data_IF_489585229783
#
_entry.id   IF_489585229783
#
_cell.length_a   1.000
_cell.length_b   1.000
_cell.length_c   1.000
_cell.angle_alpha   90.00
_cell.angle_beta   90.00
_cell.angle_gamma   90.00
#
_symmetry.space_group_name_H-M   'P 1'
#
loop_
_entity.id
_entity.type
_entity.pdbx_description
1 polymer ?
#
# COMPACT_ATOMS: atom_id res chain seq x y z
N UNK A 1 6.80 11.70 -20.25
CA UNK A 1 7.95 10.93 -20.75
C UNK A 1 9.66 11.73 -20.26
N UNK A 2 9.33 12.89 -20.19
CA UNK A 2 10.32 13.99 -19.93
C UNK A 2 11.40 13.40 -18.91
N UNK A 3 10.89 13.00 -17.78
CA UNK A 3 11.54 13.32 -16.66
C UNK A 3 12.70 11.82 -16.71
N UNK A 4 11.81 10.60 -16.91
CA UNK A 4 13.17 9.48 -17.45
C UNK A 4 13.70 9.49 -18.07
N UNK A 5 13.44 10.07 -19.10
CA UNK A 5 14.40 10.40 -20.50
C UNK A 5 15.93 10.86 -19.98
N UNK A 6 15.21 12.48 -19.63
CA UNK A 6 16.13 13.31 -18.54
C UNK A 6 17.61 12.87 -18.21
N UNK A 7 17.04 11.70 -16.84
CA UNK A 7 17.24 10.52 -16.02
C UNK A 7 18.55 10.04 -17.16
N UNK A 8 18.09 8.83 -17.79
CA UNK A 8 18.18 8.06 -19.14
C UNK A 8 19.63 8.87 -19.55
N UNK A 9 19.59 10.20 -20.34
CA UNK A 9 20.37 10.94 -20.92
C UNK A 9 21.29 11.49 -20.62
N UNK A 10 21.23 11.10 -19.32
CA UNK A 10 22.21 12.06 -18.10
C UNK A 10 23.05 11.11 -17.96
N UNK A 11 23.31 9.74 -18.05
CA UNK A 11 23.96 8.69 -18.06
C UNK A 11 23.21 7.69 -16.90
N UNK A 12 22.09 7.57 -16.17
CA UNK A 12 21.34 6.57 -15.63
C UNK A 12 21.22 5.54 -16.61
N UNK A 13 21.47 4.18 -15.88
CA UNK A 13 21.13 3.03 -17.05
C UNK A 13 19.74 2.61 -16.95
N UNK A 14 18.87 2.49 -18.36
CA UNK A 14 17.35 2.56 -18.20
C UNK A 14 17.31 1.52 -17.40
N UNK A 15 17.54 0.22 -17.37
CA UNK A 15 17.50 -0.65 -16.47
C UNK A 15 17.89 -1.34 -14.99
N UNK A 16 17.90 0.19 -14.62
CA UNK A 16 18.40 0.72 -12.88
C UNK A 16 17.08 2.08 -12.60
N UNK A 17 16.62 2.45 -13.76
CA UNK A 17 15.52 3.26 -13.41
C UNK A 17 14.30 3.02 -13.12
N UNK A 18 13.26 2.96 -12.14
CA UNK A 18 12.13 2.86 -11.69
C UNK A 18 11.23 4.02 -11.94
N UNK A 19 10.12 3.66 -12.60
CA UNK A 19 9.26 4.71 -13.02
C UNK A 19 8.24 5.01 -11.72
N UNK A 20 8.23 6.24 -11.37
CA UNK A 20 6.84 6.39 -10.14
C UNK A 20 5.78 6.36 -10.44
N UNK A 21 5.01 5.39 -9.81
CA UNK A 21 3.57 5.33 -10.26
C UNK A 21 2.83 6.24 -8.73
N UNK A 22 1.89 6.88 -8.92
CA UNK A 22 1.30 6.94 -7.77
C UNK A 22 -0.20 6.91 -7.61
N UNK A 23 0.26 5.84 -6.45
CA UNK A 23 -1.86 6.03 -5.92
C UNK A 23 -2.56 6.88 -5.38
N UNK A 24 -2.31 7.90 -5.44
CA UNK A 24 -2.86 9.38 -5.07
C UNK A 24 -3.44 10.36 -6.66
N UNK A 25 -4.26 11.04 -5.96
CA UNK A 25 -4.44 12.48 -6.67
C UNK A 25 -4.12 13.90 -6.19
N UNK A 26 -4.01 15.06 -7.59
CA UNK A 26 -3.49 15.86 -6.44
C UNK A 26 -4.83 16.99 -6.97
N UNK A 27 -5.40 17.45 -5.97
CA UNK A 27 -6.62 18.05 -6.03
C UNK A 27 -6.49 19.58 -5.55
N UNK A 28 -7.74 20.76 -6.58
CA UNK A 28 -7.76 22.15 -6.76
C UNK A 28 -8.89 22.46 -6.46
N UNK A 29 -9.04 23.89 -6.13
CA UNK A 29 -10.38 24.20 -5.76
C UNK A 29 -10.26 25.43 -6.97
N UNK A 30 -11.17 25.25 -7.56
CA UNK A 30 -11.22 25.94 -9.03
C UNK A 30 -12.07 27.42 -8.96
N UNK A 31 -11.42 28.30 -9.36
CA UNK A 31 -12.05 29.76 -9.66
C UNK A 31 -13.63 29.71 -10.05
N UNK A 32 -13.57 29.04 -11.18
CA UNK A 32 -15.24 29.26 -11.85
C UNK A 32 -15.28 27.61 -12.16
N UNK A 33 -16.23 26.95 -11.25
CA UNK A 33 -17.27 25.80 -11.30
C UNK A 33 -17.54 25.77 -13.27
N UNK A 34 -17.72 26.06 -13.53
CA UNK A 34 -18.03 25.84 -15.04
C UNK A 34 -16.51 25.52 -16.50
N UNK A 35 -15.63 26.18 -15.40
CA UNK A 35 -14.13 25.73 -16.24
C UNK A 35 -13.87 24.54 -15.56
N UNK A 36 -14.19 23.44 -16.14
CA UNK A 36 -13.31 22.29 -15.58
C UNK A 36 -12.34 21.76 -15.97
N UNK A 37 -11.53 22.67 -17.10
CA UNK A 37 -10.98 22.13 -18.13
C UNK A 37 -8.92 22.09 -17.40
N UNK A 38 -7.83 21.02 -18.23
CA UNK A 38 -6.75 21.40 -17.53
C UNK A 38 -6.08 22.43 -17.89
N UNK A 39 -5.75 23.17 -17.12
CA UNK A 39 -4.99 24.64 -17.23
C UNK A 39 -5.97 26.01 -16.27
N UNK A 40 -7.26 25.32 -16.17
CA UNK A 40 -8.56 26.29 -15.91
C UNK A 40 -8.04 26.88 -13.93
N UNK A 41 -7.96 28.09 -13.89
CA UNK A 41 -7.58 28.59 -12.73
C UNK A 41 -8.53 28.55 -11.01
N UNK A 42 -7.52 28.21 -10.49
CA UNK A 42 -7.45 27.73 -9.24
C UNK A 42 -7.87 28.68 -8.09
N UNK A 43 -8.19 28.51 -7.04
CA UNK A 43 -8.38 29.59 -5.79
C UNK A 43 -6.72 29.08 -4.75
N UNK A 44 -6.69 27.67 -5.11
CA UNK A 44 -5.87 26.91 -4.13
C UNK A 44 -6.04 25.08 -4.29
N UNK A 45 -5.06 25.01 -3.33
CA UNK A 45 -5.27 23.62 -2.98
C UNK A 45 -7.07 22.99 -2.66
N UNK A 46 -7.15 22.06 -3.17
CA UNK A 46 -8.77 20.91 -3.28
C UNK A 46 -8.71 21.09 -1.32
N UNK A 47 -9.81 21.11 -1.30
CA UNK A 47 -10.19 20.06 0.39
C UNK A 47 -9.70 19.02 0.66
N UNK A 48 -9.41 18.57 1.82
CA UNK A 48 -8.43 17.57 2.36
C UNK A 48 -9.62 16.82 2.33
N UNK A 49 -9.47 15.53 2.09
CA UNK A 49 -10.27 14.08 1.99
C UNK A 49 -10.22 13.90 3.34
N UNK A 50 -11.14 13.06 3.95
CA UNK A 50 -11.58 12.10 4.99
C UNK A 50 -10.70 11.28 5.85
N UNK A 51 -9.48 10.71 4.96
CA UNK A 51 -8.95 10.06 5.92
C UNK A 51 -7.40 10.71 5.29
N UNK A 52 -6.84 10.84 4.28
CA UNK A 52 -5.49 11.34 4.25
C UNK A 52 -5.20 12.73 5.05
N UNK A 53 -6.28 13.95 5.13
CA UNK A 53 -6.62 14.79 5.84
C UNK A 53 -5.02 16.23 5.59
N UNK A 54 -5.49 16.17 4.21
CA UNK A 54 -4.44 16.74 3.73
C UNK A 54 -4.84 17.12 2.35
N UNK A 55 -5.18 18.85 2.60
CA UNK A 55 -5.10 19.76 1.63
C UNK A 55 -4.35 19.79 0.25
N UNK A 56 -5.08 19.16 -0.78
CA UNK A 56 -4.47 19.42 -2.40
C UNK A 56 -3.79 17.75 -2.29
N UNK A 57 -4.11 16.98 -1.91
CA UNK A 57 -3.79 15.62 -2.26
C UNK A 57 -5.55 14.41 -1.79
N UNK A 58 -5.62 13.63 -2.50
CA UNK A 58 -6.72 12.56 -2.34
C UNK A 58 -5.93 10.81 -2.38
N UNK A 59 -6.11 10.15 -1.82
CA UNK A 59 -5.63 8.70 -2.22
C UNK A 59 -6.79 8.38 -3.36
N UNK A 60 -6.22 7.59 -3.71
CA UNK A 60 -6.88 6.35 -4.91
C UNK A 60 -8.64 6.30 -4.20
N UNK A 61 -8.78 5.49 -3.56
CA UNK A 61 -9.88 5.26 -2.28
C UNK A 61 -10.58 6.43 -2.18
N UNK A 62 -10.88 7.60 -2.03
CA UNK A 62 -11.31 9.12 -1.71
C UNK A 62 -11.56 9.42 -3.06
N UNK A 63 -10.94 9.04 -4.14
CA UNK A 63 -10.70 9.94 -5.41
C UNK A 63 -12.21 8.83 -6.32
N UNK A 64 -12.42 7.04 -5.94
CA UNK A 64 -13.32 6.52 -5.68
C UNK A 64 -14.29 7.23 -5.04
N UNK A 65 -14.68 7.65 -3.94
CA UNK A 65 -15.49 7.82 -2.87
C UNK A 65 -15.92 9.33 -3.38
N UNK A 66 -15.31 10.00 -4.30
CA UNK A 66 -15.88 11.63 -5.09
C UNK A 66 -16.53 11.19 -6.42
N UNK A 67 -16.01 10.21 -7.18
CA UNK A 67 -16.73 9.70 -8.22
C UNK A 67 -17.87 8.77 -8.02
N UNK A 68 -18.01 8.18 -6.85
CA UNK A 68 -19.49 7.40 -6.29
C UNK A 68 -20.13 8.33 -5.85
N UNK A 69 -20.36 9.84 -5.32
CA UNK A 69 -20.76 11.37 -5.32
C UNK A 69 -21.25 11.85 -5.94
N UNK A 70 -21.12 11.59 -6.87
CA UNK A 70 -21.68 12.15 -8.59
C UNK A 70 -20.48 12.47 -9.53
N UNK A 71 -19.49 12.93 -8.53
CA UNK A 71 -18.62 13.86 -10.04
C UNK A 71 -18.26 13.18 -11.10
N UNK A 72 -17.76 13.66 -11.99
CA UNK A 72 -17.67 13.37 -13.42
C UNK A 72 -16.14 13.59 -13.57
N UNK A 73 -15.92 12.28 -14.16
CA UNK A 73 -14.44 11.97 -14.31
C UNK A 73 -14.86 12.02 -16.01
N UNK A 74 -13.40 12.76 -16.37
CA UNK A 74 -12.88 13.27 -17.96
C UNK A 74 -11.65 12.29 -18.24
N UNK A 75 -10.97 12.11 -19.19
CA UNK A 75 -9.93 12.02 -20.09
C UNK A 75 -9.28 13.01 -20.78
N UNK A 76 -7.67 13.15 -20.06
CA UNK A 76 -7.21 14.12 -20.85
C UNK A 76 -6.15 12.80 -22.25
N UNK A 77 -6.54 13.59 -23.29
CA UNK A 77 -6.10 12.71 -24.30
C UNK A 77 -4.61 13.02 -24.61
N UNK A 78 -4.06 14.68 -24.39
CA UNK A 78 -2.85 14.56 -24.79
C UNK A 78 -1.73 14.25 -23.73
N UNK A 79 -2.05 14.04 -22.26
CA UNK A 79 -1.19 13.59 -21.12
C UNK A 79 -2.17 11.49 -20.60
N UNK A 80 -2.50 11.50 -21.75
CA UNK A 80 -3.02 9.91 -21.14
C UNK A 80 -3.41 9.77 -19.46
N UNK A 81 -4.50 10.51 -19.07
CA UNK A 81 -4.21 10.39 -17.76
C UNK A 81 -5.72 10.84 -17.14
N UNK A 82 -6.81 10.53 -16.43
CA UNK A 82 -8.01 11.17 -15.72
C UNK A 82 -7.45 12.15 -14.80
N UNK A 83 -9.03 12.99 -14.75
CA UNK A 83 -9.26 13.92 -13.91
C UNK A 83 -10.24 13.88 -13.53
N UNK A 84 -10.51 14.58 -12.51
CA UNK A 84 -12.36 14.49 -12.22
C UNK A 84 -12.95 15.82 -10.93
N UNK A 85 -13.82 15.72 -11.63
CA UNK A 85 -14.02 17.17 -11.14
C UNK A 85 -15.54 16.89 -10.22
N UNK A 86 -16.14 18.37 -9.45
CA UNK A 86 -17.67 18.05 -9.19
C UNK A 86 -17.56 19.47 -8.43
N UNK A 87 -18.58 20.75 -8.63
CA UNK A 87 -19.10 21.85 -8.42
C UNK A 87 -17.39 22.63 -8.44
N UNK A 88 -16.73 22.96 -7.76
CA UNK A 88 -15.56 23.59 -7.55
C UNK A 88 -14.40 23.01 -7.54
N UNK A 89 -14.23 21.41 -7.06
CA UNK A 89 -13.47 20.64 -6.50
C UNK A 89 -12.60 19.97 -7.59
N UNK A 90 -11.66 19.93 -8.19
CA UNK A 90 -10.83 18.98 -9.22
C UNK A 90 -9.93 18.71 -8.71
N UNK A 91 -9.31 17.09 -9.11
CA UNK A 91 -8.52 16.21 -8.90
C UNK A 91 -8.12 15.34 -10.09
N UNK A 92 -6.56 15.71 -10.32
CA UNK A 92 -6.11 14.94 -11.05
C UNK A 92 -5.17 13.92 -10.30
N UNK A 93 -5.27 12.59 -11.34
CA UNK A 93 -5.04 11.38 -10.55
C UNK A 93 -4.84 10.59 -11.65
N UNK A 94 -4.18 8.95 -11.04
CA UNK A 94 -4.04 8.09 -11.86
C UNK A 94 -5.09 6.83 -11.61
N UNK A 95 -5.79 6.02 -13.14
CA UNK A 95 -6.39 5.40 -12.65
C UNK A 95 -6.23 3.85 -13.15
N UNK A 96 -7.18 2.38 -13.49
CA UNK A 96 -6.44 1.20 -14.19
C UNK A 96 -6.01 1.54 -15.47
N UNK A 97 -6.36 2.45 -16.32
CA UNK A 97 -5.95 2.50 -17.93
C UNK A 97 -5.14 3.38 -17.77
N UNK A 98 -4.82 4.28 -16.95
CA UNK A 98 -3.35 5.32 -17.13
C UNK A 98 -2.24 4.30 -16.79
N UNK A 99 -2.56 3.84 -15.75
CA UNK A 99 -1.48 2.64 -14.94
C UNK A 99 -1.10 1.75 -16.36
N UNK A 100 -2.11 1.02 -17.23
CA UNK A 100 -1.80 0.44 -18.35
C UNK A 100 -1.11 0.74 -19.54
N UNK A 101 -1.62 2.61 -19.76
CA UNK A 101 -0.26 2.77 -21.03
C UNK A 101 0.94 3.27 -20.27
N UNK A 102 1.25 3.62 -19.00
CA UNK A 102 2.32 4.43 -18.42
C UNK A 102 3.19 3.03 -18.28
N UNK A 103 2.71 1.67 -17.95
CA UNK A 103 3.30 0.09 -18.07
C UNK A 103 3.78 -0.11 -19.42
N UNK A 104 2.77 0.10 -20.73
CA UNK A 104 3.59 -0.56 -22.05
C UNK A 104 4.42 1.01 -22.33
N UNK A 105 4.46 1.85 -21.59
CA UNK A 105 5.30 2.87 -22.23
C UNK A 105 6.74 2.65 -21.69
N UNK A 106 7.12 2.23 -20.33
CA UNK A 106 8.14 1.73 -19.37
C UNK A 106 8.74 0.35 -20.19
N UNK A 107 7.76 -0.42 -20.51
CA UNK A 107 8.31 -1.89 -20.90
C UNK A 107 8.82 -1.03 -22.69
N UNK A 108 8.28 -0.59 -23.64
CA UNK A 108 9.05 -0.38 -24.70
C UNK A 108 10.15 0.63 -24.47
N UNK A 109 10.20 1.21 -23.46
CA UNK A 109 11.58 2.44 -23.02
C UNK A 109 13.02 1.64 -22.63
N UNK A 110 12.32 0.09 -22.08
CA UNK A 110 13.20 -0.47 -21.53
C UNK A 110 13.98 0.29 -19.82
N UNK A 111 12.98 0.25 -18.69
CA UNK A 111 12.97 0.56 -17.59
C UNK A 111 13.08 -0.75 -16.73
N UNK A 112 13.89 -0.45 -15.89
CA UNK A 112 14.05 -1.26 -14.85
C UNK A 112 13.10 -1.92 -14.23
N UNK A 113 11.39 -0.98 -13.82
CA UNK A 113 10.94 -1.40 -13.41
C UNK A 113 9.69 -0.42 -12.75
N UNK A 114 8.91 -0.70 -11.75
CA UNK A 114 7.94 0.47 -10.86
C UNK A 114 8.54 1.08 -9.80
N UNK A 115 8.11 1.84 -9.52
CA UNK A 115 7.92 2.10 -7.97
C UNK A 115 6.49 2.58 -7.64
N UNK A 116 5.75 2.25 -6.50
CA UNK A 116 4.97 2.54 -6.19
C UNK A 116 4.80 3.53 -4.50
N UNK A 117 3.98 5.15 -5.14
CA UNK A 117 3.81 5.75 -3.49
C UNK A 117 2.17 6.02 -3.80
N UNK A 118 1.55 5.24 -2.87
CA UNK A 118 2.01 3.93 -2.18
C UNK A 118 1.36 3.40 -2.22
N UNK A 119 1.54 1.70 -1.10
CA UNK A 119 -0.02 0.68 -0.91
C UNK A 119 -0.68 1.38 -0.38
N UNK A 120 -0.60 2.09 0.85
CA UNK A 120 -1.90 2.89 1.78
C UNK A 120 -2.83 3.34 0.96
N UNK A 121 -2.74 4.10 -0.03
CA UNK A 121 -3.03 5.06 -0.91
C UNK A 121 -3.84 4.38 -2.24
N UNK A 122 -3.65 3.05 -2.57
CA UNK A 122 -4.49 2.01 -3.38
C UNK A 122 -5.75 1.64 -2.74
N UNK A 123 -6.62 1.21 -3.01
CA UNK A 123 -7.69 0.54 -2.41
C UNK A 123 -7.54 -0.61 -2.21
N UNK A 124 -6.83 -0.51 -1.11
CA UNK A 124 -6.19 -1.96 -0.23
C UNK A 124 -6.87 -3.05 -0.03
N UNK A 125 -7.96 -2.53 0.73
CA UNK A 125 -9.37 -3.43 1.27
C UNK A 125 -10.12 -4.15 0.16
N UNK A 126 -10.57 -3.29 -1.17
CA UNK A 126 -11.52 -3.20 -2.27
C UNK A 126 -12.60 -2.91 -1.82
N UNK A 127 -12.48 -2.20 -0.85
CA UNK A 127 -14.53 -1.47 -0.57
C UNK A 127 -14.60 -0.07 -0.77
N UNK A 128 -14.10 0.81 -1.77
CA UNK A 128 -14.22 1.84 -2.03
C UNK A 128 -14.51 2.13 -3.86
N UNK A 129 -13.63 1.06 -4.57
CA UNK A 129 -13.50 1.72 -5.95
C UNK A 129 -14.23 0.29 -6.49
N UNK A 130 -14.63 -0.78 -5.69
CA UNK A 130 -15.70 -1.93 -6.23
C UNK A 130 -14.67 -2.29 -7.84
N UNK A 131 -13.40 -2.02 -7.70
CA UNK A 131 -12.46 -2.78 -8.61
C UNK A 131 -11.46 -4.21 -7.87
N UNK A 132 -12.01 -4.26 -6.64
CA UNK A 132 -11.15 -5.47 -5.92
C UNK A 132 -10.10 -4.67 -4.74
N UNK A 133 -9.15 -5.91 -4.62
CA UNK A 133 -7.89 -5.36 -3.83
C UNK A 133 -7.24 -5.12 -4.75
N UNK A 134 -6.28 -3.84 -4.22
CA UNK A 134 -5.07 -2.98 -4.63
C UNK A 134 -5.43 -2.70 -6.17
N UNK A 135 -6.50 -2.65 -6.59
CA UNK A 135 -6.64 -2.20 -8.35
C UNK A 135 -5.40 -1.78 -8.93
N UNK A 136 -5.15 -0.44 -8.31
CA UNK A 136 -3.65 0.04 -9.34
C UNK A 136 -2.30 -1.05 -9.16
N UNK A 137 -2.17 -1.66 -8.46
CA UNK A 137 -0.84 -2.26 -7.78
C UNK A 137 -0.90 -3.50 -8.89
N UNK A 138 -2.66 -4.24 -8.61
CA UNK A 138 -2.48 -5.11 -9.77
C UNK A 138 -2.62 -5.16 -10.56
N UNK A 139 -2.76 -4.46 -11.71
CA UNK A 139 -3.01 -3.82 -12.77
C UNK A 139 -1.57 -3.58 -12.94
N UNK A 140 -0.54 -2.66 -12.20
CA UNK A 140 0.59 -2.60 -12.34
C UNK A 140 1.74 -3.94 -12.61
N UNK A 141 1.29 -5.05 -11.79
CA UNK A 141 2.05 -6.41 -11.31
C UNK A 141 1.64 -6.90 -12.36
N UNK A 142 -0.02 -7.19 -13.24
CA UNK A 142 -0.16 -7.01 -14.62
C UNK A 142 0.31 -6.98 -15.56
N UNK A 143 0.69 -5.73 -15.66
CA UNK A 143 1.13 -5.35 -17.16
C UNK A 143 2.72 -5.49 -17.39
N UNK A 144 3.61 -5.74 -15.97
CA UNK A 144 4.97 -6.11 -16.22
C UNK A 144 4.83 -7.40 -16.13
N UNK A 145 4.23 -8.52 -16.39
CA UNK A 145 4.30 -9.92 -16.32
C UNK A 145 4.46 -10.75 -15.02
N UNK A 146 4.39 -10.11 -13.85
CA UNK A 146 4.33 -10.61 -12.90
C UNK A 146 3.46 -11.35 -12.01
N UNK A 147 2.57 -11.79 -13.01
CA UNK A 147 1.61 -12.59 -12.27
C UNK A 147 2.14 -14.23 -12.03
N UNK A 148 3.20 -14.62 -12.53
CA UNK A 148 3.42 -15.60 -12.00
C UNK A 148 4.83 -16.01 -11.37
N UNK A 149 5.01 -14.87 -10.63
CA UNK A 149 6.11 -14.44 -9.65
C UNK A 149 5.33 -14.48 -8.60
N UNK A 150 5.68 -15.74 -7.89
CA UNK A 150 5.30 -16.67 -6.86
C UNK A 150 3.63 -16.82 -6.12
N UNK A 151 3.54 -18.18 -6.23
CA UNK A 151 3.85 -19.11 -4.67
C UNK A 151 3.99 -17.40 -3.67
N UNK A 152 3.00 -16.79 -2.95
CA UNK A 152 3.47 -16.13 -1.76
C UNK A 152 4.22 -16.86 -0.82
N UNK A 153 5.68 -16.04 -1.33
CA UNK A 153 6.51 -16.13 -0.23
C UNK A 153 5.48 -15.64 0.80
N UNK A 154 4.92 -16.42 1.68
CA UNK A 154 4.53 -16.59 3.00
C UNK A 154 6.44 -16.39 3.27
N UNK A 155 6.16 -15.34 4.53
CA UNK A 155 7.32 -15.58 5.54
C UNK A 155 7.74 -16.54 5.49
N UNK A 156 9.00 -16.72 4.44
CA UNK A 156 9.54 -18.44 5.13
C UNK A 156 9.98 -18.05 6.38
N UNK A 157 8.90 -18.84 7.12
CA UNK A 157 9.66 -19.25 8.28
C UNK A 157 10.84 -19.73 8.37
N UNK A 158 12.72 -19.42 8.24
CA UNK A 158 13.09 -20.28 7.92
C UNK A 158 13.38 -21.10 9.16
N UNK A 159 13.37 -21.76 8.94
CA UNK A 159 14.11 -23.07 10.47
C UNK A 159 15.51 -23.16 9.72
N UNK A 160 15.62 -21.81 10.03
CA UNK A 160 17.19 -22.14 9.88
C UNK A 160 17.99 -22.26 11.56
N UNK A 161 18.17 -23.51 11.33
CA UNK A 161 18.42 -24.32 13.01
C UNK A 161 20.24 -23.13 12.74
N UNK A 162 20.13 -21.86 13.32
CA UNK A 162 21.30 -20.86 13.30
C UNK A 162 21.02 -19.66 13.25
N UNK A 163 20.39 -19.64 14.78
CA UNK A 163 20.25 -18.06 15.19
C UNK A 163 21.68 -16.89 15.08
N UNK A 164 21.08 -15.65 14.29
CA UNK A 164 22.00 -14.56 13.97
C UNK A 164 21.61 -13.62 15.20
N UNK A 165 22.53 -13.47 15.48
CA UNK A 165 22.40 -12.13 17.07
C UNK A 165 22.22 -10.86 16.21
N UNK A 166 21.50 -10.41 16.10
CA UNK A 166 21.62 -8.42 15.48
C UNK A 166 21.32 -8.14 16.63
N UNK A 167 22.45 -7.21 16.97
CA UNK A 167 22.57 -5.78 18.44
C UNK A 167 21.39 -5.12 18.47
N UNK A 168 20.58 -5.42 19.18
CA UNK A 168 19.16 -5.04 20.27
C UNK A 168 19.85 -3.37 20.50
N UNK A 169 19.99 -2.40 20.20
CA UNK A 169 20.08 -1.10 20.87
C UNK A 169 19.60 -1.45 22.36
N UNK A 170 20.29 -0.70 23.31
CA UNK A 170 20.18 -0.67 24.84
C UNK A 170 18.76 0.18 25.14
N UNK A 171 18.20 -0.20 25.72
CA UNK A 171 17.14 -0.14 26.40
C UNK A 171 17.10 -1.27 27.60
N UNK A 172 17.61 -0.10 28.38
CA UNK A 172 17.69 -0.26 30.08
C UNK A 172 16.46 -0.31 30.65
N UNK A 173 15.65 -1.88 31.03
CA UNK A 173 14.36 -1.47 31.91
C UNK A 173 14.46 -3.32 32.66
N UNK A 174 14.51 -2.84 33.72
CA UNK A 174 15.23 -4.04 34.96
C UNK A 174 14.46 -4.69 35.53
N UNK A 175 14.24 -5.78 35.85
CA UNK A 175 13.24 -6.71 36.90
C UNK A 175 12.15 -7.44 36.07
N UNK A 176 11.64 -8.76 36.71
CA UNK A 176 12.20 -9.89 37.51
C UNK A 176 11.47 -11.36 36.99
N UNK A 177 12.21 -11.87 37.27
CA UNK A 177 11.45 -13.22 37.52
C UNK A 177 10.37 -14.37 36.72
N UNK A 178 10.45 -14.04 35.28
CA UNK A 178 9.76 -14.98 34.66
C UNK A 178 9.96 -16.40 34.37
N UNK A 179 9.72 -17.42 34.98
CA UNK A 179 9.58 -18.65 34.79
C UNK A 179 8.77 -19.46 33.46
N UNK A 180 9.22 -19.91 32.31
CA UNK A 180 8.39 -20.62 31.42
C UNK A 180 9.09 -20.07 30.03
N UNK A 181 7.58 -20.14 28.78
CA UNK A 181 8.14 -19.48 27.54
C UNK A 181 8.53 -18.21 27.02
N UNK A 182 7.81 -17.40 27.91
CA UNK A 182 7.79 -16.11 27.76
C UNK A 182 8.82 -15.27 28.75
N UNK A 183 9.94 -16.11 28.79
CA UNK A 183 11.45 -15.62 29.84
C UNK A 183 12.05 -14.74 28.76
N UNK A 184 12.49 -13.28 28.79
CA UNK A 184 13.22 -12.40 27.89
C UNK A 184 12.51 -12.41 26.59
N UNK A 185 11.18 -12.67 26.42
CA UNK A 185 10.59 -12.43 25.01
C UNK A 185 9.59 -10.90 25.71
N UNK A 186 9.53 -10.15 24.64
CA UNK A 186 8.33 -8.94 24.51
C UNK A 186 7.37 -9.18 25.11
N UNK A 187 6.77 -8.39 25.50
CA UNK A 187 5.12 -8.22 25.85
C UNK A 187 4.27 -8.74 24.39
N UNK A 188 3.86 -9.73 24.30
CA UNK A 188 2.83 -10.36 23.14
C UNK A 188 2.42 -11.11 22.63
N UNK A 189 1.63 -11.78 21.66
CA UNK A 189 0.73 -12.85 21.63
C UNK A 189 1.73 -14.22 20.75
N UNK A 190 2.11 -15.33 21.07
CA UNK A 190 2.87 -16.12 20.76
C UNK A 190 2.37 -17.82 20.14
N UNK A 191 2.55 -17.75 19.28
CA UNK A 191 1.91 -19.79 18.87
C UNK A 191 2.57 -20.48 20.18
N UNK A 192 1.66 -21.59 20.55
CA UNK A 192 2.44 -22.66 21.07
C UNK A 192 3.13 -23.57 19.86
N UNK A 193 3.89 -24.09 20.53
CA UNK A 193 5.25 -25.09 19.12
C UNK A 193 4.81 -26.17 19.14
N UNK A 194 3.84 -26.77 20.05
CA UNK A 194 3.36 -27.79 20.58
C UNK A 194 1.67 -28.52 19.90
N UNK A 195 1.16 -27.66 20.34
CA UNK A 195 -0.26 -27.16 19.87
C UNK A 195 -0.77 -26.47 19.26
N UNK A 196 -1.26 -26.38 18.01
CA UNK A 196 -1.76 -25.23 17.04
C UNK A 196 -3.33 -24.38 17.82
N UNK A 197 -3.83 -25.15 18.65
CA UNK A 197 -5.06 -24.56 18.78
C UNK A 197 -4.81 -23.54 20.33
N UNK A 198 -3.49 -23.70 20.96
CA UNK A 198 -2.88 -22.78 21.85
C UNK A 198 -2.00 -21.49 21.28
N UNK A 199 -2.22 -20.64 22.13
CA UNK A 199 -1.00 -19.73 22.33
C UNK A 199 -0.72 -19.14 23.54
N UNK A 200 0.64 -18.24 23.46
CA UNK A 200 0.86 -17.74 25.25
C UNK A 200 1.24 -16.43 24.81
N UNK A 201 0.22 -15.33 25.59
CA UNK A 201 0.29 -14.39 25.83
C UNK A 201 1.75 -13.94 26.72
N UNK A 202 2.54 -13.23 25.89
CA UNK A 202 3.71 -13.02 27.41
C UNK A 202 3.28 -11.39 28.23
N UNK A 203 2.97 -11.27 29.21
CA UNK A 203 3.56 -10.24 30.13
C UNK A 203 4.63 -10.19 30.72
N UNK A 204 5.78 -9.56 30.59
CA UNK A 204 6.53 -8.72 32.21
C UNK A 204 7.28 -10.04 32.28
N UNK A 205 7.75 -11.09 31.19
CA UNK A 205 8.44 -12.27 31.12
C UNK A 205 7.34 -13.20 31.56
N UNK A 206 6.24 -13.34 32.31
CA UNK A 206 5.17 -14.45 32.61
C UNK A 206 4.70 -15.23 31.03
N UNK A 207 4.34 -15.76 31.76
CA UNK A 207 3.44 -17.04 30.41
C UNK A 207 2.33 -17.31 30.94
N UNK A 208 0.86 -16.94 30.04
CA UNK A 208 -0.27 -17.21 30.21
C UNK A 208 -0.64 -18.44 28.94
N UNK A 209 -0.76 -19.06 29.10
CA UNK A 209 -1.59 -20.13 27.91
C UNK A 209 -2.92 -19.91 27.61
N UNK A 210 -3.00 -19.65 26.31
CA UNK A 210 -4.58 -19.52 26.36
C UNK A 210 -5.15 -20.66 25.05
N UNK A 211 -6.51 -20.98 24.96
CA UNK A 211 -6.67 -22.12 24.23
C UNK A 211 -7.60 -21.27 23.04
N UNK A 212 -7.51 -21.21 21.65
CA UNK A 212 -8.49 -20.85 20.61
C UNK A 212 -9.72 -21.78 21.02
N UNK A 213 -10.81 -21.48 20.68
CA UNK A 213 -12.79 -21.98 20.34
C UNK A 213 -12.48 -23.64 19.84
N UNK A 214 -13.49 -24.22 20.01
CA UNK A 214 -13.31 -25.92 19.63
C UNK A 214 -13.49 -25.11 18.19
N UNK A 215 -12.21 -26.19 17.44
CA UNK A 215 -12.21 -26.25 15.86
C UNK A 215 -11.53 -25.01 15.30
N UNK A 216 -10.98 -23.98 15.86
CA UNK A 216 -10.25 -23.28 15.57
C UNK A 216 -8.44 -23.37 15.97
N UNK A 217 -7.47 -23.27 15.16
CA UNK A 217 -6.50 -23.06 15.65
C UNK A 217 -5.84 -21.75 15.50
N UNK A 218 -4.80 -21.24 15.97
CA UNK A 218 -3.80 -19.82 16.74
C UNK A 218 -3.04 -18.94 15.08
N UNK A 219 -3.13 -18.32 14.48
CA UNK A 219 -2.92 -18.13 13.28
C UNK A 219 -1.71 -16.94 13.69
N UNK A 220 -0.29 -16.69 13.66
CA UNK A 220 0.33 -15.81 14.16
C UNK A 220 0.32 -14.39 13.21
N UNK A 221 -0.31 -14.60 11.74
CA UNK A 221 -0.58 -13.44 10.87
C UNK A 221 -1.33 -12.24 11.39
N UNK A 222 -2.70 -12.82 12.02
CA UNK A 222 -3.41 -12.34 12.64
C UNK A 222 -3.43 -11.64 14.55
N UNK A 223 -2.78 -12.40 14.74
CA UNK A 223 -2.50 -12.92 15.99
C UNK A 223 -4.08 -13.41 16.95
N UNK A 224 -4.94 -14.08 16.12
CA UNK A 224 -5.73 -14.56 16.45
C UNK A 224 -6.27 -16.25 16.03
N UNK A 225 -7.38 -16.74 16.37
CA UNK A 225 -8.06 -18.14 16.41
C UNK A 225 -8.95 -17.88 15.41
N UNK A 226 -8.12 -18.65 14.25
CA UNK A 226 -8.50 -18.77 12.52
C UNK A 226 -9.21 -19.98 12.78
N UNK A 227 -9.74 -20.60 11.34
CA UNK A 227 -10.09 -22.11 11.00
C UNK A 227 -8.86 -22.38 10.23
N UNK A 228 -8.24 -23.89 10.15
CA UNK A 228 -6.98 -24.58 9.95
C UNK A 228 -7.16 -24.25 8.36
#
# INVERSE_FOLDING_TARGET
EYAMNYWKDNGAPAEKLLVGFPTYGKSFTLQNPSDTSVGAPASGPGPAGPYTREAGTLAYYEICSLLSSGATQAWDEPQDVPYAYKGNEWVGYDNMKSFSLKVDWLKKNNFGGAMVWALDMDDFTGTFCNEGKYPLISTLKKGLGLQNGGEWLECVSSSSKGTPKLPVAGGEGGGSGGSGFCAGKPNGIYADPQDKRKFYNCLNGQTFEQSCEAGLVFDPACSCCNWP
#
